data_IF_280692476536
#
_entry.id   IF_280692476536
#
_cell.length_a   1.000
_cell.length_b   1.000
_cell.length_c   1.000
_cell.angle_alpha   90.00
_cell.angle_beta   90.00
_cell.angle_gamma   90.00
#
_symmetry.space_group_name_H-M   'P 1'
#
loop_
_entity.id
_entity.type
_entity.pdbx_description
1 polymer ?
#
# COMPACT_ATOMS: atom_id res chain seq x y z
N UNK A 1 6.12 26.99 -5.78
CA UNK A 1 6.95 25.68 -6.07
C UNK A 1 8.38 26.41 -6.34
N UNK A 2 8.84 26.83 -5.22
CA UNK A 2 10.07 27.24 -4.83
C UNK A 2 11.46 26.27 -4.47
N UNK A 3 10.85 25.60 -3.11
CA UNK A 3 11.53 24.52 -2.37
C UNK A 3 12.09 23.35 -3.05
N UNK A 4 11.48 22.85 -4.48
CA UNK A 4 12.10 21.52 -5.00
C UNK A 4 13.26 22.01 -6.11
N UNK A 5 13.36 23.43 -5.88
CA UNK A 5 14.38 24.06 -7.05
C UNK A 5 15.94 24.23 -5.96
N UNK A 6 15.69 24.42 -4.84
CA UNK A 6 16.72 24.16 -3.85
C UNK A 6 17.59 23.71 -3.13
N UNK A 7 16.47 22.50 -3.08
CA UNK A 7 16.91 21.02 -1.92
C UNK A 7 17.19 20.20 -2.79
N UNK A 8 16.81 20.00 -4.34
CA UNK A 8 16.48 19.20 -4.77
C UNK A 8 15.16 17.90 -4.72
N UNK A 9 14.95 17.21 -5.63
CA UNK A 9 13.70 16.91 -5.99
C UNK A 9 13.65 15.20 -5.00
N UNK A 10 15.06 14.73 -4.74
CA UNK A 10 15.40 13.28 -3.82
C UNK A 10 15.45 13.81 -2.57
N UNK A 11 15.64 14.89 -2.14
CA UNK A 11 15.48 15.73 -0.28
C UNK A 11 14.29 15.88 -0.22
N UNK A 12 13.51 16.71 -0.83
CA UNK A 12 12.37 16.80 -1.20
C UNK A 12 10.88 15.42 -0.65
N UNK A 13 11.43 14.57 -1.41
CA UNK A 13 10.71 13.11 -1.41
C UNK A 13 10.91 12.34 0.05
N UNK A 14 12.56 12.51 0.24
CA UNK A 14 12.76 11.67 1.29
C UNK A 14 11.74 12.94 2.47
N UNK A 15 12.33 14.38 2.79
CA UNK A 15 11.67 14.91 3.45
C UNK A 15 10.03 14.64 3.61
N UNK A 16 9.32 14.38 2.51
CA UNK A 16 7.99 14.66 2.94
C UNK A 16 7.07 12.87 2.87
N UNK A 17 8.11 11.84 2.88
CA UNK A 17 7.93 11.03 2.97
C UNK A 17 7.45 9.82 2.10
N UNK A 18 7.29 10.62 0.79
CA UNK A 18 6.50 10.50 -0.82
C UNK A 18 6.77 8.70 -0.69
N UNK A 19 7.53 8.00 -0.90
CA UNK A 19 7.45 6.42 -0.88
C UNK A 19 7.00 5.97 0.02
N UNK A 20 6.55 6.05 1.29
CA UNK A 20 5.98 5.59 2.04
C UNK A 20 4.22 6.20 2.22
N UNK A 21 3.83 7.19 1.50
CA UNK A 21 2.72 7.42 0.90
C UNK A 21 2.40 6.63 -0.35
N UNK A 22 2.85 6.57 -1.27
CA UNK A 22 2.93 6.08 -2.57
C UNK A 22 2.59 5.03 -1.98
N UNK A 23 3.19 3.66 -1.24
CA UNK A 23 2.94 2.27 -0.54
C UNK A 23 2.39 2.48 0.00
N UNK A 24 1.62 3.38 0.49
CA UNK A 24 0.06 3.05 0.91
C UNK A 24 -0.99 3.29 0.37
N UNK A 25 -1.30 4.58 -0.77
CA UNK A 25 -1.49 4.30 -1.68
C UNK A 25 -1.51 3.46 -2.79
N UNK A 26 -0.61 2.23 -3.04
CA UNK A 26 -0.60 1.42 -4.04
C UNK A 26 -1.36 0.31 -3.24
N UNK A 27 -1.61 0.04 -1.45
CA UNK A 27 -1.58 -0.86 -0.91
C UNK A 27 -3.43 -0.37 -1.14
N UNK A 28 -3.88 0.59 -0.66
CA UNK A 28 -5.01 1.08 -0.74
C UNK A 28 -5.82 0.66 -2.17
N UNK A 29 -4.99 0.95 -3.09
CA UNK A 29 -5.88 0.27 -4.62
C UNK A 29 -5.86 -1.35 -4.31
N UNK A 30 -5.07 -1.49 -3.91
CA UNK A 30 -5.47 -3.45 -3.82
C UNK A 30 -6.43 -3.76 -2.81
N UNK A 31 -6.63 -2.67 -1.80
CA UNK A 31 -8.00 -3.07 -1.07
C UNK A 31 -9.26 -2.91 -1.65
N UNK A 32 -8.93 -1.95 -2.37
CA UNK A 32 -10.46 -1.27 -3.30
C UNK A 32 -10.65 -2.39 -4.38
N UNK A 33 -9.78 -2.77 -4.74
CA UNK A 33 -10.35 -4.31 -6.11
C UNK A 33 -10.70 -5.19 -5.51
N UNK A 34 -11.18 -5.22 -4.13
CA UNK A 34 -12.05 -6.46 -3.83
C UNK A 34 -13.12 -5.59 -3.54
N UNK A 35 -13.56 -4.18 -3.32
CA UNK A 35 -15.05 -3.76 -3.58
C UNK A 35 -14.29 -2.32 -3.05
N UNK A 36 -15.13 -1.35 -3.51
CA UNK A 36 -14.64 0.19 -3.54
C UNK A 36 -14.96 0.35 -1.78
N UNK A 37 -16.60 0.14 -1.49
CA UNK A 37 -16.57 0.25 -0.08
C UNK A 37 -16.45 -0.78 0.77
N UNK A 38 -16.78 -0.50 2.04
CA UNK A 38 -16.77 -1.35 2.93
C UNK A 38 -18.65 -1.61 2.85
N UNK A 39 -18.68 -3.03 2.58
CA UNK A 39 -20.21 -3.43 2.65
C UNK A 39 -20.75 -3.74 4.04
N UNK A 40 -20.66 -4.05 4.92
CA UNK A 40 -20.98 -3.64 5.93
C UNK A 40 -21.15 -2.73 7.07
N UNK A 41 -22.47 -2.91 7.23
CA UNK A 41 -23.03 -1.46 8.41
C UNK A 41 -22.10 -1.48 9.53
N UNK A 42 -21.97 -2.59 9.84
CA UNK A 42 -21.97 -2.79 11.91
C UNK A 42 -20.58 -2.46 12.01
N UNK A 43 -20.04 -2.21 12.60
CA UNK A 43 -18.37 -1.69 13.13
C UNK A 43 -17.72 -3.18 13.33
N UNK A 44 -17.82 -3.94 13.74
CA UNK A 44 -17.59 -5.12 14.11
C UNK A 44 -17.25 -6.24 12.49
N UNK A 45 -18.59 -5.77 12.17
CA UNK A 45 -17.96 -6.20 10.98
C UNK A 45 -17.69 -5.29 9.33
N UNK A 46 -17.54 -4.19 9.55
CA UNK A 46 -16.30 -3.61 8.81
C UNK A 46 -14.98 -4.26 9.02
N UNK A 47 -14.34 -4.11 10.17
CA UNK A 47 -13.55 -4.70 11.17
C UNK A 47 -12.84 -5.90 10.48
N UNK A 48 -13.96 -7.05 10.27
CA UNK A 48 -14.01 -8.25 9.93
C UNK A 48 -14.13 -8.54 8.13
N UNK A 49 -14.31 -7.49 7.60
CA UNK A 49 -14.27 -7.34 6.24
C UNK A 49 -13.01 -6.29 5.74
N UNK A 50 -12.31 -5.84 6.37
CA UNK A 50 -11.44 -5.53 6.49
C UNK A 50 -10.21 -6.26 6.66
N UNK A 51 -10.26 -6.83 7.49
CA UNK A 51 -9.25 -7.89 7.72
C UNK A 51 -9.00 -9.18 6.91
N UNK A 52 -10.37 -9.35 6.38
CA UNK A 52 -10.33 -10.53 5.50
C UNK A 52 -9.71 -10.31 4.31
N UNK A 53 -10.28 -9.17 3.83
CA UNK A 53 -9.28 -8.30 2.60
C UNK A 53 -7.60 -8.32 2.95
N UNK A 54 -7.45 -7.78 4.25
CA UNK A 54 -6.06 -7.52 4.48
C UNK A 54 -5.24 -9.12 4.12
N UNK A 55 -5.77 -10.14 4.96
CA UNK A 55 -5.22 -11.45 4.65
C UNK A 55 -5.17 -12.00 3.20
N UNK A 56 -6.31 -11.74 2.60
CA UNK A 56 -6.06 -12.06 1.27
C UNK A 56 -5.15 -11.77 0.16
N UNK A 57 -5.02 -10.03 0.46
CA UNK A 57 -3.24 -9.51 -0.04
C UNK A 57 -2.34 -10.32 0.59
N UNK A 58 -2.59 -9.96 1.61
CA UNK A 58 -0.98 -10.96 2.31
C UNK A 58 -0.79 -12.03 1.50
N UNK A 59 -1.84 -13.26 1.92
CA UNK A 59 -1.78 -14.33 1.15
C UNK A 59 -1.62 -14.38 -0.48
N UNK A 60 -1.34 -13.65 -1.38
CA UNK A 60 -1.60 -13.12 -2.63
C UNK A 60 -0.33 -12.42 -2.74
N UNK A 61 0.56 -11.33 -1.78
CA UNK A 61 1.92 -11.12 -1.72
C UNK A 61 2.94 -12.50 -1.50
N UNK A 62 2.88 -13.31 -0.63
CA UNK A 62 3.70 -14.68 -0.43
C UNK A 62 3.39 -15.71 -1.40
N UNK A 63 2.53 -15.63 -2.08
CA UNK A 63 2.07 -16.71 -3.38
C UNK A 63 3.02 -15.87 -4.71
N UNK A 64 3.05 -14.61 -4.72
CA UNK A 64 3.81 -13.67 -6.26
C UNK A 64 4.82 -13.73 -6.01
N UNK A 65 5.64 -13.79 -4.65
CA UNK A 65 7.02 -13.93 -3.96
C UNK A 65 7.65 -15.05 -4.76
N UNK A 66 8.30 -14.57 -6.49
CA UNK A 66 9.41 -15.59 -6.11
C UNK A 66 10.59 -15.53 -5.26
N UNK A 67 11.35 -17.01 -5.34
CA UNK A 67 12.72 -16.88 -4.48
C UNK A 67 13.44 -15.90 -6.09
N UNK A 68 14.01 -15.33 -5.44
CA UNK A 68 14.84 -14.45 -6.48
C UNK A 68 16.83 -14.91 -5.56
N UNK A 69 17.08 -15.88 -6.56
CA UNK A 69 18.64 -16.22 -5.73
C UNK A 69 19.23 -15.39 -6.97
N UNK A 70 20.46 -14.89 -6.63
CA UNK A 70 21.27 -14.05 -7.31
C UNK A 70 22.58 -15.45 -7.86
N UNK A 71 22.41 -15.47 -8.94
CA UNK A 71 23.76 -16.80 -9.07
C UNK A 71 24.63 -16.03 -8.94
N UNK A 72 26.24 -16.63 -8.47
CA UNK A 72 27.56 -16.36 -8.50
C UNK A 72 28.05 -16.52 -9.74
#
# INVERSE_FOLDING_TARGET
>A
MRATRHYGRAFWKRWAGYHARSRAEAKMRCLKSFGERIAARDPDRQTAEIHIRVALINRFNALGSAEIVRAA
#
